data_IF_482380174758
#
_entry.id   IF_482380174758
#
_cell.length_a   1.000
_cell.length_b   1.000
_cell.length_c   1.000
_cell.angle_alpha   90.00
_cell.angle_beta   90.00
_cell.angle_gamma   90.00
#
_symmetry.space_group_name_H-M   'P 1'
#
loop_
_entity.id
_entity.type
_entity.pdbx_description
1 polymer ?
#
# COMPACT_ATOMS: atom_id res chain seq x y z
N UNK A 1 1.52 -4.87 -3.18
CA UNK A 1 1.37 -4.56 -1.67
C UNK A 1 2.82 -4.16 -1.31
N UNK A 2 3.13 -3.25 -0.50
CA UNK A 2 4.43 -3.12 -0.25
C UNK A 2 4.94 -3.18 1.23
N UNK A 3 5.68 -2.94 2.04
CA UNK A 3 5.56 -2.68 3.34
C UNK A 3 6.66 -1.18 3.16
N UNK A 4 6.64 -0.66 4.36
CA UNK A 4 7.62 0.57 4.81
C UNK A 4 8.54 0.47 5.61
N UNK A 5 10.35 1.09 5.86
CA UNK A 5 11.09 0.75 6.64
C UNK A 5 12.23 2.24 6.47
N UNK A 6 11.90 2.16 7.88
CA UNK A 6 12.82 3.68 8.00
C UNK A 6 14.53 2.56 8.47
N UNK A 7 15.25 3.47 8.10
CA UNK A 7 16.64 3.05 8.47
C UNK A 7 17.55 4.33 9.64
N UNK A 8 17.54 3.61 10.63
CA UNK A 8 18.37 5.03 11.52
C UNK A 8 19.35 4.33 11.61
N UNK A 9 20.31 3.62 10.83
CA UNK A 9 22.12 3.31 10.73
C UNK A 9 22.28 4.51 9.35
N UNK A 10 23.33 4.78 9.53
CA UNK A 10 24.28 5.73 8.28
C UNK A 10 23.82 4.50 6.84
N UNK A 11 23.70 5.16 6.26
CA UNK A 11 23.35 4.39 4.93
C UNK A 11 24.89 4.99 3.59
N UNK A 12 25.52 3.91 3.43
CA UNK A 12 26.15 3.95 2.67
C UNK A 12 25.71 4.49 1.01
N UNK A 13 25.85 6.22 0.81
CA UNK A 13 25.51 6.90 -0.08
C UNK A 13 26.77 7.22 -1.09
N UNK A 14 26.74 7.20 -2.31
CA UNK A 14 27.58 7.55 -3.45
C UNK A 14 28.62 9.25 -2.74
N UNK A 15 29.65 8.99 -3.11
CA UNK A 15 30.74 10.04 -2.41
C UNK A 15 30.61 11.31 -3.65
N UNK A 16 29.74 11.23 -4.46
CA UNK A 16 28.97 12.88 -5.15
C UNK A 16 28.16 12.17 -5.17
N UNK A 17 27.08 13.22 -3.98
CA UNK A 17 25.42 12.78 -4.11
C UNK A 17 25.20 14.26 -5.06
N UNK A 18 24.17 14.21 -5.51
CA UNK A 18 23.64 15.18 -6.53
C UNK A 18 23.44 16.85 -5.40
N UNK A 19 23.22 17.49 -5.70
CA UNK A 19 22.98 18.87 -4.94
C UNK A 19 21.84 18.41 -4.09
N UNK A 20 20.90 18.50 -5.28
CA UNK A 20 19.37 18.02 -4.80
C UNK A 20 19.16 17.42 -3.98
N UNK A 21 19.61 16.49 -3.53
CA UNK A 21 19.77 14.92 -2.36
C UNK A 21 20.52 15.18 -0.86
N UNK A 22 21.23 17.07 -1.03
CA UNK A 22 22.01 16.96 0.37
C UNK A 22 21.43 17.29 1.11
N UNK A 23 20.31 17.85 0.76
CA UNK A 23 19.16 18.72 1.92
C UNK A 23 18.34 17.70 2.86
N UNK A 24 18.37 16.27 2.45
CA UNK A 24 17.81 14.93 2.26
C UNK A 24 18.02 14.54 4.03
N UNK A 25 17.18 14.05 4.82
CA UNK A 25 17.11 13.67 6.15
C UNK A 25 17.39 12.19 5.91
N UNK A 26 18.57 11.44 5.73
CA UNK A 26 18.64 10.33 5.07
C UNK A 26 18.21 9.28 6.39
N UNK A 27 17.82 9.37 7.36
CA UNK A 27 17.58 9.22 8.66
C UNK A 27 15.89 8.61 8.98
N UNK A 28 15.20 9.72 8.10
CA UNK A 28 14.14 10.31 8.37
C UNK A 28 12.62 9.64 7.08
N UNK A 29 13.77 9.48 6.19
CA UNK A 29 13.01 8.39 4.67
C UNK A 29 12.71 7.57 5.01
N UNK A 30 11.72 6.92 4.39
CA UNK A 30 10.57 6.10 3.97
C UNK A 30 11.38 5.16 3.20
N UNK A 31 11.45 4.13 3.22
CA UNK A 31 12.18 3.29 2.00
C UNK A 31 10.61 2.14 1.76
N UNK A 32 10.08 1.62 0.56
CA UNK A 32 9.81 0.95 0.42
C UNK A 32 10.61 -0.72 0.11
N UNK A 33 9.88 -1.65 0.78
CA UNK A 33 10.14 -2.90 0.85
C UNK A 33 9.03 -3.92 0.43
N UNK A 34 9.42 -4.98 -0.28
CA UNK A 34 8.73 -6.27 -0.45
C UNK A 34 9.22 -7.41 0.12
N UNK A 35 10.42 -7.27 0.73
CA UNK A 35 10.94 -8.60 1.03
C UNK A 35 10.10 -9.03 2.59
N UNK A 36 9.29 -8.53 2.82
CA UNK A 36 8.63 -8.84 4.59
C UNK A 36 7.26 -8.92 3.78
N UNK A 37 6.49 -8.69 4.68
CA UNK A 37 4.60 -9.08 4.86
C UNK A 37 4.09 -8.83 3.66
N UNK A 38 4.33 -7.65 3.06
CA UNK A 38 3.46 -7.16 2.15
C UNK A 38 2.09 -6.80 2.57
N UNK A 39 1.89 -5.89 3.58
CA UNK A 39 0.88 -5.66 4.30
C UNK A 39 0.69 -4.25 4.17
N UNK A 40 1.44 -3.60 4.44
CA UNK A 40 1.59 -1.80 4.19
C UNK A 40 2.18 -1.94 5.80
N UNK A 41 2.76 -2.60 5.91
CA UNK A 41 3.54 -2.74 7.67
C UNK A 41 4.52 -1.58 7.97
N UNK A 42 4.56 -0.77 9.27
CA UNK A 42 5.61 0.18 9.02
C UNK A 42 6.81 -0.52 9.77
N UNK A 43 8.10 -0.53 9.29
CA UNK A 43 9.17 -1.26 9.65
C UNK A 43 10.28 0.08 10.44
N UNK A 44 11.39 -0.79 11.31
CA UNK A 44 12.76 0.10 11.54
C UNK A 44 13.23 -1.03 11.45
N UNK A 45 14.79 -0.13 11.08
CA UNK A 45 16.22 -0.85 11.37
C UNK A 45 16.65 -0.05 12.43
N UNK A 46 17.00 -0.42 13.69
CA UNK A 46 16.87 0.39 14.55
C UNK A 46 18.48 0.37 14.77
N UNK A 47 19.18 1.69 15.98
CA UNK A 47 20.84 1.84 15.59
C UNK A 47 21.59 0.53 16.36
N UNK A 48 20.56 -0.24 17.03
CA UNK A 48 21.22 -1.71 17.50
C UNK A 48 21.50 -2.31 16.78
N UNK A 49 21.10 -2.34 15.31
CA UNK A 49 20.60 -3.24 13.99
C UNK A 49 19.37 -4.08 14.05
N UNK A 50 18.51 -4.35 15.06
CA UNK A 50 17.85 -4.95 15.06
C UNK A 50 16.56 -4.69 14.19
N UNK A 51 16.00 -5.23 13.47
CA UNK A 51 14.68 -4.78 12.80
C UNK A 51 13.42 -4.90 13.47
N UNK A 52 12.45 -3.77 13.80
CA UNK A 52 11.02 -3.62 14.72
C UNK A 52 10.21 -3.28 13.84
N UNK A 53 8.81 -4.31 13.60
CA UNK A 53 7.67 -4.15 13.47
C UNK A 53 6.92 -2.36 13.81
N UNK A 54 5.81 -1.73 13.70
CA UNK A 54 4.87 -1.94 14.35
C UNK A 54 3.32 -2.53 14.49
N UNK A 55 3.20 -2.82 15.53
CA UNK A 55 2.19 -3.73 15.57
C UNK A 55 1.50 -3.28 16.72
N UNK A 56 0.41 -3.42 17.03
CA UNK A 56 -1.06 -3.65 17.85
C UNK A 56 -0.36 -4.18 19.09
N UNK A 57 -0.64 -4.39 20.10
CA UNK A 57 -0.43 -4.92 21.57
C UNK A 57 -1.58 -6.24 21.32
N UNK A 58 -2.71 -6.02 21.15
CA UNK A 58 -3.38 -7.27 21.38
C UNK A 58 -3.89 -7.48 19.58
N UNK A 59 -3.34 -8.83 19.10
CA UNK A 59 -3.83 -9.39 17.70
C UNK A 59 -4.72 -10.20 17.50
N UNK A 60 -5.75 -10.40 18.58
CA UNK A 60 -6.86 -10.66 18.55
C UNK A 60 -8.06 -9.44 18.22
N UNK A 61 -7.45 -7.97 18.66
CA UNK A 61 -8.55 -6.91 18.76
C UNK A 61 -8.72 -6.61 16.96
N UNK A 62 -7.75 -7.17 16.22
CA UNK A 62 -7.88 -6.86 14.78
C UNK A 62 -8.81 -7.52 13.82
N UNK A 63 -9.05 -8.83 14.15
CA UNK A 63 -9.33 -9.33 13.87
C UNK A 63 -11.35 -9.67 14.26
N UNK A 64 -11.46 -8.57 15.49
CA UNK A 64 -12.68 -8.43 15.50
C UNK A 64 -13.92 -7.69 14.96
N UNK A 65 -13.27 -7.10 13.77
CA UNK A 65 -14.21 -5.74 12.90
C UNK A 65 -14.82 -6.56 12.16
N UNK A 66 -15.44 -7.84 12.19
CA UNK A 66 -16.84 -8.38 11.83
C UNK A 66 -17.86 -8.59 12.18
N UNK A 67 -17.52 -7.92 13.80
CA UNK A 67 -18.80 -7.74 14.64
C UNK A 67 -19.42 -6.52 14.17
N UNK A 68 -20.32 -6.10 13.73
CA UNK A 68 -21.15 -4.92 13.73
C UNK A 68 -21.67 -4.46 15.02
N UNK A 69 -21.19 -4.67 16.09
CA UNK A 69 -21.66 -4.60 17.30
C UNK A 69 -20.55 -4.44 18.25
N UNK A 70 -19.09 -4.53 17.94
CA UNK A 70 -18.07 -4.49 18.70
C UNK A 70 -17.64 -3.36 19.23
N UNK A 71 -17.14 -2.83 20.57
CA UNK A 71 -16.74 -1.41 20.94
C UNK A 71 -16.45 -0.75 20.28
N UNK A 72 -16.31 0.62 20.35
CA UNK A 72 -15.80 1.64 20.27
C UNK A 72 -14.04 1.41 20.94
N UNK A 73 -13.05 1.00 19.80
CA UNK A 73 -11.54 1.06 20.15
C UNK A 73 -10.83 1.82 21.16
N UNK A 74 -11.01 1.50 22.26
CA UNK A 74 -9.77 2.52 22.76
C UNK A 74 -8.96 2.60 22.03
N UNK A 75 -7.97 3.72 21.65
CA UNK A 75 -6.81 3.71 20.51
C UNK A 75 -6.16 3.05 21.05
N UNK A 76 -5.67 1.53 20.83
CA UNK A 76 -4.68 1.08 21.16
C UNK A 76 -3.52 1.71 20.40
N UNK A 77 -2.77 1.93 21.18
CA UNK A 77 -1.63 2.33 20.84
C UNK A 77 -0.62 0.89 20.36
N UNK A 78 -0.35 1.87 19.32
CA UNK A 78 1.16 0.90 18.14
C UNK A 78 2.03 0.86 18.93
N UNK A 79 2.67 -0.15 19.02
CA UNK A 79 4.14 -0.61 19.64
C UNK A 79 5.26 -1.00 19.02
N UNK A 80 6.37 -0.46 19.09
CA UNK A 80 7.68 -0.72 18.35
C UNK A 80 7.82 -2.65 18.82
N UNK A 81 7.58 -3.49 18.28
CA UNK A 81 8.29 -5.09 18.42
C UNK A 81 9.40 -5.76 17.53
N UNK A 82 10.40 -6.04 18.37
CA UNK A 82 11.66 -6.49 17.47
C UNK A 82 10.92 -7.95 16.97
N UNK A 83 11.11 -8.21 15.47
CA UNK A 83 10.80 -9.25 14.90
C UNK A 83 12.45 -9.59 14.44
N UNK A 84 11.99 -11.07 14.21
CA UNK A 84 12.99 -12.21 13.14
C UNK A 84 13.17 -11.58 11.87
N UNK A 85 14.51 -10.79 11.45
CA UNK A 85 14.69 -10.12 10.52
C UNK A 85 15.31 -11.23 9.01
N UNK A 86 14.87 -11.21 7.86
CA UNK A 86 15.28 -12.35 7.12
C UNK A 86 17.12 -11.92 7.00
N UNK A 87 17.14 -12.96 5.94
CA UNK A 87 18.75 -12.93 5.41
C UNK A 87 19.29 -11.56 4.99
N UNK A 88 18.56 -10.87 3.84
CA UNK A 88 18.59 -9.95 3.28
C UNK A 88 17.21 -9.51 2.71
N UNK A 89 17.07 -7.90 2.85
CA UNK A 89 15.76 -6.85 2.67
C UNK A 89 16.30 -5.75 1.74
N UNK A 90 15.90 -6.03 0.50
CA UNK A 90 16.20 -4.69 -0.27
C UNK A 90 14.76 -3.71 -0.22
N UNK A 91 15.33 -2.60 -0.09
CA UNK A 91 14.41 -1.40 -0.09
C UNK A 91 14.92 -0.51 -0.68
N UNK A 92 13.89 0.44 -1.91
CA UNK A 92 13.94 1.39 -2.40
C UNK A 92 13.23 2.51 -1.94
N UNK A 93 13.72 3.85 -2.31
CA UNK A 93 12.92 4.87 -2.79
C UNK A 93 12.65 5.40 -3.63
N UNK A 94 12.10 6.80 -4.72
CA UNK A 94 12.09 7.71 -5.77
C UNK A 94 12.08 9.02 -5.20
N UNK A 95 12.83 10.04 -5.46
CA UNK A 95 12.90 11.11 -4.81
C UNK A 95 12.32 11.65 -6.14
N UNK A 96 11.01 12.69 -6.13
CA UNK A 96 10.89 13.36 -7.42
C UNK A 96 11.56 14.58 -7.06
N UNK A 97 12.49 15.39 -7.93
CA UNK A 97 12.86 16.85 -7.65
C UNK A 97 12.76 17.17 -8.74
N UNK A 98 12.84 18.59 -9.22
CA UNK A 98 12.96 19.82 -10.25
C UNK A 98 13.12 19.45 -11.43
N UNK A 99 15.35 19.10 -11.44
CA UNK A 99 15.54 18.65 -12.70
C UNK A 99 15.29 16.84 -12.78
N UNK A 100 15.94 16.35 -11.74
CA UNK A 100 15.64 14.72 -11.92
C UNK A 100 14.94 13.85 -10.88
N UNK A 101 14.30 13.36 -11.74
CA UNK A 101 13.73 11.83 -10.36
C UNK A 101 14.85 11.02 -10.17
N UNK A 102 15.27 10.45 -8.92
CA UNK A 102 16.17 9.73 -8.27
C UNK A 102 15.88 8.50 -7.95
N UNK A 103 16.05 7.22 -8.43
CA UNK A 103 15.97 5.84 -7.72
C UNK A 103 17.14 5.48 -7.10
N UNK A 104 16.82 4.93 -5.55
CA UNK A 104 17.59 4.81 -4.84
C UNK A 104 17.16 3.65 -4.15
N UNK A 105 17.98 2.56 -4.31
CA UNK A 105 17.98 0.88 -3.38
C UNK A 105 19.14 0.60 -2.89
N UNK A 106 18.67 -0.02 -1.56
CA UNK A 106 19.38 -0.56 -1.12
C UNK A 106 19.72 -2.04 -0.46
N UNK A 107 20.15 -2.62 -0.38
CA UNK A 107 20.26 -4.24 0.25
C UNK A 107 21.17 -4.06 1.71
N UNK A 108 19.80 -4.62 2.73
CA UNK A 108 20.55 -4.77 4.04
C UNK A 108 20.82 -6.45 4.14
N UNK A 109 22.09 -6.59 4.99
CA UNK A 109 21.95 -8.09 4.91
C UNK A 109 22.13 -8.80 6.22
N UNK A 110 21.62 -9.32 7.20
CA UNK A 110 21.33 -9.88 8.66
C UNK A 110 21.89 -11.24 8.52
N UNK A 111 22.84 -10.94 10.05
CA UNK A 111 23.35 -12.90 10.25
C UNK A 111 22.08 -13.66 10.69
N UNK A 112 22.61 -14.76 11.22
CA UNK A 112 21.68 -15.81 11.72
C UNK A 112 21.08 -15.35 13.01
N UNK A 113 21.63 -14.21 13.61
CA UNK A 113 20.62 -13.94 14.74
C UNK A 113 19.79 -12.49 14.30
N UNK A 114 19.25 -12.50 13.35
CA UNK A 114 18.72 -11.50 12.89
C UNK A 114 19.35 -9.86 13.30
N UNK A 115 20.50 -9.47 13.34
CA UNK A 115 21.41 -8.55 13.45
C UNK A 115 22.22 -8.03 12.20
N UNK A 116 22.00 -6.42 12.27
CA UNK A 116 22.33 -6.30 10.72
C UNK A 116 24.14 -6.55 10.63
N UNK A 117 24.52 -6.71 9.44
CA UNK A 117 25.91 -6.99 9.61
C UNK A 117 26.29 -5.92 8.19
N UNK A 118 25.47 -5.54 7.62
CA UNK A 118 26.22 -4.66 6.16
C UNK A 118 24.71 -4.16 5.73
N UNK A 119 24.62 -2.91 5.05
CA UNK A 119 23.80 -2.21 4.26
C UNK A 119 24.28 -1.97 2.28
N UNK A 120 24.57 -2.45 1.43
CA UNK A 120 25.19 -1.92 0.40
C UNK A 120 24.28 -0.79 -0.45
N UNK A 121 24.60 -0.53 -1.56
CA UNK A 121 24.09 0.78 -2.14
C UNK A 121 24.08 -0.51 -3.24
N UNK A 122 22.65 -0.54 -3.78
CA UNK A 122 22.76 -1.83 -5.13
C UNK A 122 22.20 -0.68 -6.30
N UNK A 123 21.34 0.38 -6.17
CA UNK A 123 20.91 1.47 -6.96
C UNK A 123 20.64 2.36 -7.08
N UNK A 124 21.12 3.39 -7.74
CA UNK A 124 21.37 4.77 -7.68
C UNK A 124 21.03 5.54 -9.41
N UNK A 125 20.07 5.61 -9.48
CA UNK A 125 19.53 5.85 -10.95
C UNK A 125 19.06 7.22 -10.96
N UNK A 126 19.38 7.85 -12.13
CA UNK A 126 18.93 9.56 -12.40
C UNK A 126 18.26 9.62 -13.63
N UNK A 127 16.87 9.87 -13.85
CA UNK A 127 15.59 9.60 -14.67
C UNK A 127 15.54 11.16 -14.86
N UNK A 128 15.19 11.74 -16.09
CA UNK A 128 14.78 12.75 -16.88
C UNK A 128 13.48 12.45 -16.38
N UNK A 129 12.56 13.81 -15.68
CA UNK A 129 10.93 13.57 -15.11
C UNK A 129 10.25 14.81 -16.49
N UNK A 130 10.68 14.91 -17.61
CA UNK A 130 9.78 15.43 -18.40
C UNK A 130 8.88 14.65 -18.68
N UNK A 131 8.84 13.24 -18.74
CA UNK A 131 7.40 12.57 -19.20
C UNK A 131 6.38 12.58 -17.90
N UNK A 132 6.99 12.46 -16.57
CA UNK A 132 6.25 12.42 -15.54
C UNK A 132 5.82 13.71 -15.34
N UNK A 133 6.34 15.36 -15.74
CA UNK A 133 5.43 16.27 -15.47
C UNK A 133 4.67 16.27 -17.04
N UNK A 134 4.91 15.49 -17.99
CA UNK A 134 3.80 15.85 -19.40
C UNK A 134 2.36 14.55 -18.34
N UNK A 135 2.48 13.84 -18.09
CA UNK A 135 1.45 13.44 -17.34
C UNK A 135 1.11 13.18 -16.40
N UNK A 136 1.75 13.85 -15.59
CA UNK A 136 0.82 14.89 -14.35
C UNK A 136 0.10 15.57 -14.45
N UNK A 137 0.05 16.63 -15.74
CA UNK A 137 -0.55 17.67 -16.33
C UNK A 137 -1.55 17.24 -17.12
N UNK A 138 -1.71 15.70 -17.77
CA UNK A 138 -2.44 15.25 -18.63
C UNK A 138 -3.64 14.85 -17.54
N UNK A 139 -3.40 14.14 -16.22
CA UNK A 139 -3.98 13.72 -15.15
C UNK A 139 -4.88 14.64 -14.19
N UNK A 140 -4.15 15.77 -14.15
CA UNK A 140 -3.96 16.87 -13.73
C UNK A 140 -5.86 17.56 -14.13
N UNK A 141 -5.60 17.68 -15.88
CA UNK A 141 -6.28 18.19 -16.52
C UNK A 141 -7.75 16.97 -17.00
N UNK A 142 -7.55 15.83 -16.70
CA UNK A 142 -8.46 14.78 -16.78
C UNK A 142 -9.30 14.48 -15.54
N UNK A 143 -8.43 14.89 -14.56
CA UNK A 143 -9.36 14.93 -12.98
C UNK A 143 -9.88 16.17 -13.04
N UNK A 144 -9.74 17.66 -13.74
CA UNK A 144 -10.11 18.97 -13.86
C UNK A 144 -12.17 18.87 -14.17
N UNK A 145 -11.45 18.40 -15.23
CA UNK A 145 -12.62 17.64 -16.43
C UNK A 145 -13.55 16.92 -15.40
N UNK A 146 -13.04 15.80 -15.63
CA UNK A 146 -14.03 15.21 -13.89
C UNK A 146 -14.43 15.66 -13.26
N UNK A 147 -14.11 16.38 -12.26
CA UNK A 147 -14.51 17.62 -11.31
C UNK A 147 -15.81 18.10 -11.61
N UNK A 148 -15.42 19.08 -13.29
CA UNK A 148 -16.20 19.77 -13.39
C UNK A 148 -17.24 19.16 -14.05
N UNK A 149 -17.32 17.85 -14.99
CA UNK A 149 -18.45 17.39 -15.09
C UNK A 149 -19.08 16.53 -13.57
N UNK A 150 -18.99 15.82 -12.36
CA UNK A 150 -19.24 15.67 -11.29
C UNK A 150 -19.74 17.06 -10.90
N UNK A 151 -19.55 17.71 -10.36
CA UNK A 151 -20.08 19.59 -9.69
C UNK A 151 -21.20 19.76 -11.16
N UNK A 152 -21.76 19.11 -12.36
CA UNK A 152 -22.86 19.22 -13.02
C UNK A 152 -23.77 19.49 -12.24
N UNK A 153 -25.11 19.77 -11.69
CA UNK A 153 -26.02 19.58 -10.86
C UNK A 153 -27.52 18.12 -11.75
N UNK A 154 -26.91 18.61 -12.85
CA UNK A 154 -28.11 17.46 -13.95
C UNK A 154 -26.74 16.17 -13.67
N UNK A 155 -25.80 16.53 -13.61
CA UNK A 155 -24.87 14.56 -13.36
C UNK A 155 -25.24 13.90 -12.13
N UNK A 156 -25.44 15.43 -10.73
CA UNK A 156 -26.26 14.33 -9.40
C UNK A 156 -27.18 14.18 -9.23
N UNK A 157 -28.13 14.86 -9.90
CA UNK A 157 -29.65 14.20 -10.30
C UNK A 157 -29.55 13.17 -10.80
N UNK A 158 -28.92 12.65 -12.48
CA UNK A 158 -28.68 11.76 -12.70
C UNK A 158 -28.44 10.49 -12.19
N UNK A 159 -27.08 10.56 -11.23
CA UNK A 159 -26.47 9.79 -10.19
C UNK A 159 -27.86 9.41 -9.17
N UNK A 160 -28.32 10.16 -8.25
CA UNK A 160 -29.85 9.92 -7.50
C UNK A 160 -30.85 8.97 -8.45
N UNK A 161 -31.50 9.44 -9.39
CA UNK A 161 -32.64 9.20 -9.92
C UNK A 161 -32.38 8.20 -10.91
N UNK A 162 -31.48 7.95 -11.45
CA UNK A 162 -31.14 6.91 -12.72
C UNK A 162 -30.61 5.63 -12.17
N UNK A 163 -29.07 5.94 -11.63
CA UNK A 163 -27.77 5.34 -11.31
C UNK A 163 -28.10 4.26 -10.08
N UNK A 164 -28.45 5.16 -8.93
CA UNK A 164 -28.65 4.58 -7.87
C UNK A 164 -30.29 3.08 -7.95
N UNK A 165 -30.88 3.66 -8.74
CA UNK A 165 -32.60 2.79 -8.55
C UNK A 165 -31.81 1.38 -9.84
N UNK A 166 -31.30 2.10 -11.09
CA UNK A 166 -31.20 1.08 -11.67
C UNK A 166 -30.18 -0.06 -11.17
N UNK A 167 -28.76 0.22 -10.65
CA UNK A 167 -27.93 -0.46 -9.70
C UNK A 167 -28.50 -1.90 -8.47
N UNK A 168 -29.87 -1.03 -8.35
CA UNK A 168 -30.86 -2.03 -7.02
C UNK A 168 -31.60 -2.99 -7.79
N UNK A 169 -32.14 -2.50 -9.04
CA UNK A 169 -33.25 -3.21 -9.98
C UNK A 169 -32.07 -4.54 -10.21
N UNK A 170 -30.62 -3.97 -10.83
CA UNK A 170 -29.73 -5.16 -11.76
C UNK A 170 -29.45 -5.82 -10.10
N UNK A 171 -29.09 -5.32 -9.08
CA UNK A 171 -28.74 -6.36 -7.89
C UNK A 171 -29.92 -7.45 -7.60
N UNK A 172 -30.87 -6.83 -7.81
CA UNK A 172 -32.05 -7.78 -7.61
C UNK A 172 -32.09 -8.83 -8.47
N UNK A 173 -32.22 -8.66 -9.68
CA UNK A 173 -31.92 -9.65 -11.12
C UNK A 173 -30.96 -10.63 -10.31
N UNK A 174 -30.11 -10.11 -10.69
CA UNK A 174 -29.01 -10.88 -10.14
C UNK A 174 -28.99 -11.30 -9.20
N UNK A 175 -29.38 -11.74 -7.79
CA UNK A 175 -29.89 -12.22 -6.65
C UNK A 175 -30.77 -13.06 -7.05
N UNK A 176 -31.37 -13.30 -8.25
CA UNK A 176 -33.04 -14.24 -8.41
C UNK A 176 -32.38 -15.03 -9.68
N UNK A 177 -31.38 -14.79 -10.24
CA UNK A 177 -30.63 -15.59 -11.41
C UNK A 177 -29.91 -16.35 -10.47
N UNK A 178 -29.02 -15.80 -9.27
CA UNK A 178 -28.36 -16.86 -8.77
C UNK A 178 -28.72 -18.13 -8.21
N UNK A 179 -29.97 -17.36 -8.03
CA UNK A 179 -30.77 -18.86 -7.22
C UNK A 179 -32.05 -19.43 -7.79
N UNK A 180 -31.53 -19.42 -9.18
CA UNK A 180 -32.38 -20.46 -10.33
C UNK A 180 -31.35 -21.94 -10.52
N UNK A 181 -30.06 -21.58 -10.24
CA UNK A 181 -29.38 -22.84 -10.98
C UNK A 181 -29.80 -23.85 -9.56
N UNK A 182 -29.72 -23.65 -8.23
CA UNK A 182 -29.98 -24.33 -7.22
C UNK A 182 -31.63 -24.38 -7.22
N UNK A 183 -32.53 -24.41 -7.46
CA UNK A 183 -34.04 -24.19 -7.20
C UNK A 183 -33.93 -25.29 -8.96
N UNK A 184 -33.18 -25.18 -9.95
CA UNK A 184 -33.44 -26.16 -10.83
C UNK A 184 -32.63 -27.59 -10.42
N UNK A 185 -31.42 -27.27 -9.96
CA UNK A 185 -30.67 -28.73 -9.44
C UNK A 185 -31.44 -29.44 -8.11
N UNK A 186 -32.43 -28.61 -7.31
CA UNK A 186 -33.40 -29.47 -6.19
C UNK A 186 -34.65 -29.87 -7.32
N UNK A 187 -35.06 -29.40 -8.20
CA UNK A 187 -36.56 -30.22 -9.11
C UNK A 187 -35.75 -30.87 -9.80
N UNK A 188 -34.26 -31.16 -10.56
CA UNK A 188 -34.07 -32.48 -10.90
C UNK A 188 -33.24 -33.40 -10.30
N UNK A 189 -32.97 -33.19 -8.81
CA UNK A 189 -32.99 -34.22 -8.22
C UNK A 189 -33.98 -34.81 -7.75
N UNK A 190 -35.07 -33.99 -7.54
CA UNK A 190 -36.65 -34.76 -7.54
C UNK A 190 -37.60 -35.54 -8.65
N UNK A 191 -36.99 -34.60 -10.18
CA UNK A 191 -37.58 -35.73 -10.86
C UNK A 191 -36.89 -36.88 -11.82
N UNK A 192 -35.21 -36.62 -11.62
CA UNK A 192 -34.23 -37.85 -12.03
C UNK A 192 -33.38 -38.47 -10.71
N UNK A 193 -34.19 -39.25 -9.43
CA UNK A 193 -33.60 -39.78 -8.38
C UNK A 193 -32.12 -40.53 -8.49
N UNK A 194 -31.00 -40.48 -8.97
CA UNK A 194 -30.17 -41.26 -9.66
C UNK A 194 -28.79 -40.28 -9.56
#
# INVERSE_FOLDING_TARGET
>A
MFDDIVVHRKLPLPKKLPDELRDVKWKEVVFQTKCLDNCLTEYKIAVNGKLYAKKFDDERAVFAYNSFFDRKRNDAEMFWKNVTAPTSINFYTNFQREEFDYWVSFTAFFDRRSKLTEIKLDQFDEEDNTERKKQQKRFAEEAAASEKLHNKFIYKIYNIFWKKPLRYFFSKVFKITNKLPAAASKIERKILPW
#
